data_IF_252057970514
#
_entry.id   IF_252057970514
#
_cell.length_a   1.000
_cell.length_b   1.000
_cell.length_c   1.000
_cell.angle_alpha   90.00
_cell.angle_beta   90.00
_cell.angle_gamma   90.00
#
_symmetry.space_group_name_H-M   'P 1'
#
loop_
_entity.id
_entity.type
_entity.pdbx_description
1 polymer ?
#
# COMPACT_ATOMS: atom_id res chain seq x y z
N UNK A 1 53.21 -13.02 -12.75
CA UNK A 1 53.14 -12.31 -11.48
C UNK A 1 51.52 -12.38 -10.63
N UNK A 2 50.79 -13.15 -10.44
CA UNK A 2 49.25 -13.16 -10.02
C UNK A 2 48.90 -12.50 -8.82
N UNK A 3 48.01 -11.46 -9.20
CA UNK A 3 47.89 -10.65 -7.96
C UNK A 3 46.18 -11.43 -8.05
N UNK A 4 46.06 -12.19 -6.64
CA UNK A 4 44.67 -12.97 -6.74
C UNK A 4 43.52 -11.88 -5.74
N UNK A 5 42.52 -12.41 -5.16
CA UNK A 5 41.52 -11.25 -5.35
C UNK A 5 41.02 -10.75 -3.94
N UNK A 6 40.29 -9.08 -4.32
CA UNK A 6 40.00 -8.60 -3.34
C UNK A 6 38.64 -9.14 -2.51
N UNK A 7 38.88 -9.62 -1.62
CA UNK A 7 37.13 -10.01 -0.98
C UNK A 7 36.59 -8.81 -0.31
N UNK A 8 35.54 -7.90 -0.32
CA UNK A 8 35.12 -6.43 0.43
C UNK A 8 33.72 -6.99 0.74
N UNK A 9 33.23 -7.87 2.12
CA UNK A 9 32.47 -7.95 2.22
C UNK A 9 31.89 -6.25 2.36
N UNK A 10 30.90 -5.99 1.74
CA UNK A 10 29.73 -4.89 2.02
C UNK A 10 28.18 -5.32 2.35
N UNK A 11 28.24 -5.53 4.06
CA UNK A 11 26.67 -5.60 4.60
C UNK A 11 26.60 -3.71 4.72
N UNK A 12 25.42 -3.39 3.86
CA UNK A 12 24.57 -2.50 4.02
C UNK A 12 24.05 -1.79 2.91
N UNK A 13 22.65 -2.04 2.93
CA UNK A 13 21.09 -1.79 3.88
C UNK A 13 20.33 -2.55 3.43
N UNK A 14 20.03 -3.33 4.57
CA UNK A 14 18.37 -3.95 5.12
C UNK A 14 17.97 -2.80 5.05
N UNK A 15 17.21 -1.98 4.19
CA UNK A 15 16.02 -1.09 4.23
C UNK A 15 15.51 -1.66 4.80
N UNK A 16 15.12 -2.04 6.15
CA UNK A 16 14.41 -2.50 7.25
C UNK A 16 13.35 -1.58 6.99
N UNK A 17 12.22 -2.11 7.06
CA UNK A 17 11.07 -1.68 6.97
C UNK A 17 11.09 -1.24 8.02
N UNK A 18 10.37 0.29 8.25
CA UNK A 18 10.36 1.33 9.53
C UNK A 18 9.83 0.52 10.27
N UNK A 19 9.51 -0.75 10.82
CA UNK A 19 8.91 -1.22 12.02
C UNK A 19 9.42 -0.58 13.54
N UNK A 20 8.74 0.62 13.43
CA UNK A 20 8.85 1.52 14.73
C UNK A 20 8.39 2.78 14.76
N UNK A 21 6.73 2.83 14.88
CA UNK A 21 6.26 4.08 15.83
C UNK A 21 4.19 4.32 14.94
N UNK A 22 4.18 3.52 15.79
CA UNK A 22 2.33 3.58 15.01
C UNK A 22 2.34 2.56 14.21
N UNK A 23 0.87 1.52 14.35
CA UNK A 23 -0.17 0.84 13.51
C UNK A 23 0.05 1.24 12.23
N UNK A 24 0.34 0.75 10.84
CA UNK A 24 0.11 0.84 9.72
C UNK A 24 1.71 1.31 8.76
N UNK A 25 1.63 1.45 7.11
CA UNK A 25 2.53 1.86 6.64
C UNK A 25 3.01 3.74 6.78
N UNK A 26 4.22 3.87 6.01
CA UNK A 26 4.61 4.94 5.81
C UNK A 26 3.74 5.64 4.76
N UNK A 27 3.21 5.09 3.96
CA UNK A 27 1.94 5.47 3.26
C UNK A 27 1.12 6.34 3.88
N UNK A 28 -0.07 5.22 4.81
CA UNK A 28 -0.60 5.48 5.60
C UNK A 28 -1.11 6.69 6.59
N UNK A 29 0.43 7.25 6.87
CA UNK A 29 0.88 8.28 7.93
C UNK A 29 0.91 9.57 6.75
N UNK A 30 0.99 9.18 5.34
CA UNK A 30 1.82 10.26 4.66
C UNK A 30 0.11 10.82 4.62
N UNK A 31 -0.66 9.87 3.75
CA UNK A 31 -2.32 10.15 3.33
C UNK A 31 -2.72 10.68 4.62
N UNK A 32 -2.49 10.39 5.80
CA UNK A 32 -3.44 11.10 7.12
C UNK A 32 -2.92 12.76 7.30
N UNK A 33 -1.16 12.90 6.75
CA UNK A 33 -0.81 14.16 7.03
C UNK A 33 -0.57 15.07 5.74
N UNK A 34 -1.23 14.34 4.60
CA UNK A 34 -1.30 15.66 3.57
C UNK A 34 -2.50 16.92 3.79
N UNK A 35 -3.70 16.41 4.22
CA UNK A 35 -4.10 17.90 4.42
C UNK A 35 -4.28 18.63 5.45
N UNK A 36 -3.10 18.35 6.39
CA UNK A 36 -3.54 19.75 7.67
C UNK A 36 -3.63 20.73 7.26
N UNK A 37 -4.09 21.62 6.42
CA UNK A 37 -4.63 22.53 6.38
C UNK A 37 -6.49 22.92 6.01
N UNK A 38 -6.75 21.60 6.00
CA UNK A 38 -8.01 21.45 5.83
C UNK A 38 -8.92 19.89 6.92
N UNK A 39 -9.44 20.65 7.89
CA UNK A 39 -9.62 19.73 9.13
C UNK A 39 -10.41 18.68 8.94
N UNK A 40 -11.27 19.40 8.38
CA UNK A 40 -12.73 18.18 8.04
C UNK A 40 -12.38 17.62 7.15
N UNK A 41 -11.77 17.58 5.84
CA UNK A 41 -11.15 16.74 5.14
C UNK A 41 -10.20 15.65 6.00
N UNK A 42 -9.26 15.68 6.53
CA UNK A 42 -8.64 15.39 7.50
C UNK A 42 -9.17 14.42 8.43
N UNK A 43 -10.12 14.84 8.92
CA UNK A 43 -11.10 13.75 10.08
C UNK A 43 -11.57 13.03 9.12
N UNK A 44 -11.96 13.49 7.87
CA UNK A 44 -12.68 12.46 7.22
C UNK A 44 -11.37 11.47 6.65
N UNK A 45 -10.55 11.67 6.11
CA UNK A 45 -9.34 11.02 5.54
C UNK A 45 -9.05 10.01 6.78
N UNK A 46 -8.78 10.55 8.04
CA UNK A 46 -8.91 9.39 9.17
C UNK A 46 -10.01 8.40 9.80
N UNK A 47 -11.13 8.64 9.16
CA UNK A 47 -12.23 7.79 9.64
C UNK A 47 -11.89 6.75 8.18
N UNK A 48 -11.74 7.19 6.94
CA UNK A 48 -11.62 6.10 5.62
C UNK A 48 -11.14 5.20 6.34
N UNK A 49 -9.92 5.35 6.48
CA UNK A 49 -8.81 4.51 6.66
C UNK A 49 -7.88 4.29 8.00
N UNK A 50 -8.70 4.83 9.23
CA UNK A 50 -8.41 3.90 10.55
C UNK A 50 -8.12 2.71 10.78
N UNK A 51 -9.17 1.95 10.15
CA UNK A 51 -9.18 0.13 9.87
C UNK A 51 -8.68 -0.40 8.92
N UNK A 52 -7.86 0.05 8.32
CA UNK A 52 -6.98 -0.42 6.56
C UNK A 52 -5.88 0.47 6.96
N UNK A 53 -4.89 0.20 7.97
CA UNK A 53 -3.40 1.24 7.95
C UNK A 53 -2.49 0.82 7.51
N UNK A 54 -2.68 -0.60 6.97
CA UNK A 54 -1.64 -1.25 6.12
C UNK A 54 -1.71 -0.96 4.58
N UNK A 55 -1.66 0.07 3.81
CA UNK A 55 -1.61 1.32 3.00
C UNK A 55 -0.17 0.17 1.64
N UNK A 56 -1.08 0.10 0.28
CA UNK A 56 0.30 0.57 -0.62
C UNK A 56 -0.16 1.06 -1.66
N UNK A 57 0.29 1.62 -2.30
CA UNK A 57 0.17 1.79 -3.44
C UNK A 57 -0.14 0.50 -4.67
N UNK A 58 -1.29 0.26 -5.39
CA UNK A 58 -1.43 -1.10 -6.23
C UNK A 58 -1.60 -1.08 -7.48
N UNK A 59 -1.37 -1.53 -8.15
CA UNK A 59 -1.60 -1.55 -9.90
C UNK A 59 -2.56 -2.00 -10.08
N UNK A 60 -3.78 -1.76 -10.24
CA UNK A 60 -4.79 -2.10 -10.61
C UNK A 60 -5.60 -2.27 -11.73
N UNK A 61 -5.11 -1.33 -12.69
CA UNK A 61 -5.51 -1.29 -14.27
C UNK A 61 -6.39 -0.24 -14.04
N UNK A 62 -6.98 0.08 -15.32
CA UNK A 62 -8.25 1.24 -14.91
C UNK A 62 -9.70 1.03 -14.57
N UNK A 63 -10.04 1.69 -14.03
CA UNK A 63 -11.46 1.60 -13.59
C UNK A 63 -12.21 0.67 -14.21
N UNK A 64 -12.21 0.33 -15.14
CA UNK A 64 -13.28 -0.95 -16.12
C UNK A 64 -12.43 -2.14 -17.32
N UNK A 65 -11.11 -1.90 -16.46
CA UNK A 65 -10.19 -3.48 -17.06
C UNK A 65 -11.08 -4.69 -15.91
N UNK A 66 -10.79 -5.55 -16.89
CA UNK A 66 -10.70 -7.01 -16.13
C UNK A 66 -9.80 -7.29 -14.70
N UNK A 67 -8.58 -6.11 -14.69
CA UNK A 67 -7.68 -6.89 -14.00
C UNK A 67 -8.50 -5.74 -12.48
N UNK A 68 -9.21 -4.65 -12.71
CA UNK A 68 -9.79 -3.90 -11.24
C UNK A 68 -10.47 -5.23 -10.88
N UNK A 69 -11.72 -5.28 -11.60
CA UNK A 69 -12.63 -6.30 -11.25
C UNK A 69 -11.98 -7.73 -10.62
N UNK A 70 -10.95 -8.23 -11.21
CA UNK A 70 -10.26 -9.13 -10.37
C UNK A 70 -10.03 -9.03 -9.20
N UNK A 71 -8.64 -8.41 -9.09
CA UNK A 71 -8.74 -7.64 -7.66
C UNK A 71 -9.44 -7.21 -6.75
N UNK A 72 -10.41 -6.53 -7.20
CA UNK A 72 -12.00 -6.21 -6.09
C UNK A 72 -12.60 -7.78 -5.68
N UNK A 73 -12.97 -8.47 -6.63
CA UNK A 73 -13.15 -10.03 -6.59
C UNK A 73 -12.64 -10.35 -5.22
N UNK A 74 -11.12 -10.88 -5.97
CA UNK A 74 -10.21 -11.91 -5.07
C UNK A 74 -9.81 -11.25 -3.50
N UNK A 75 -10.22 -9.71 -3.21
CA UNK A 75 -10.31 -8.89 -2.10
C UNK A 75 -11.54 -9.47 -1.19
N UNK A 76 -12.59 -9.64 -2.39
CA UNK A 76 -13.83 -9.83 -1.38
C UNK A 76 -13.61 -11.32 -0.90
N UNK A 77 -12.99 -12.20 -2.17
CA UNK A 77 -13.36 -13.63 -1.47
C UNK A 77 -12.02 -13.90 -0.29
N UNK A 78 -10.83 -13.16 -0.27
CA UNK A 78 -10.09 -13.62 0.61
C UNK A 78 -10.37 -12.88 1.87
N UNK A 79 -10.33 -11.51 1.71
CA UNK A 79 -10.91 -11.16 3.27
C UNK A 79 -12.19 -10.16 3.79
N UNK A 80 -13.17 -10.63 2.93
CA UNK A 80 -14.42 -10.29 3.18
C UNK A 80 -15.07 -8.59 2.57
N UNK A 81 -16.22 -8.39 3.17
CA UNK A 81 -16.52 -7.02 1.99
C UNK A 81 -15.81 -5.88 2.48
N UNK A 82 -15.50 -5.41 1.72
CA UNK A 82 -14.83 -4.13 1.67
C UNK A 82 -15.13 -2.69 2.72
N UNK A 83 -14.19 -2.20 3.62
CA UNK A 83 -14.17 -1.06 4.87
C UNK A 83 -15.11 0.02 4.09
N UNK A 84 -16.23 0.14 4.27
CA UNK A 84 -16.93 1.83 4.56
C UNK A 84 -17.32 1.69 6.08
N UNK A 85 -16.13 2.54 6.49
CA UNK A 85 -16.16 3.37 7.89
C UNK A 85 -17.55 4.44 7.73
N UNK A 86 -17.69 4.97 7.05
CA UNK A 86 -18.75 5.99 6.88
C UNK A 86 -20.05 5.57 6.38
N UNK A 87 -20.31 3.98 6.39
CA UNK A 87 -21.56 3.37 6.21
C UNK A 87 -21.49 2.51 7.33
N UNK A 88 -20.77 2.45 8.56
CA UNK A 88 -20.94 1.63 9.19
C UNK A 88 -20.57 0.11 8.83
N UNK A 89 -19.56 0.06 7.76
CA UNK A 89 -18.73 -1.49 7.41
C UNK A 89 -17.70 -1.10 7.48
N UNK A 90 -16.98 -2.00 8.80
CA UNK A 90 -15.45 -2.18 9.10
C UNK A 90 -14.61 -2.40 8.30
N UNK A 91 -15.32 -3.66 7.66
CA UNK A 91 -14.72 -4.52 6.52
C UNK A 91 -12.95 -5.06 6.87
N UNK A 92 -12.13 -5.46 6.02
CA UNK A 92 -10.95 -5.88 6.82
C UNK A 92 -9.70 -5.23 5.28
N UNK A 93 -10.46 -4.75 4.34
CA UNK A 93 -9.48 -3.66 3.22
C UNK A 93 -10.81 -2.78 2.87
N UNK A 94 -9.84 -2.10 2.10
CA UNK A 94 -10.44 -0.46 1.40
C UNK A 94 -9.73 -0.50 0.18
N UNK A 95 -10.26 0.43 -0.66
CA UNK A 95 -10.00 0.90 -2.23
C UNK A 95 -9.65 1.96 -2.32
N UNK A 96 -9.03 2.93 -2.33
CA UNK A 96 -9.20 4.11 -2.23
C UNK A 96 -9.80 4.44 -3.80
N UNK A 97 -10.67 5.85 -3.51
CA UNK A 97 -11.90 6.10 -4.22
C UNK A 97 -10.94 6.58 -5.69
N UNK A 98 -9.60 6.87 -6.28
CA UNK A 98 -8.98 7.53 -7.12
C UNK A 98 -8.20 6.53 -7.62
N UNK A 99 -8.79 6.58 -9.47
CA UNK A 99 -7.40 5.58 -9.51
C UNK A 99 -6.66 6.59 -11.30
N UNK A 100 -5.18 6.70 -10.53
CA UNK A 100 -4.41 7.68 -11.05
C UNK A 100 -3.57 6.51 -11.85
N UNK A 101 -3.48 6.37 -13.65
CA UNK A 101 -3.24 5.77 -14.33
C UNK A 101 -2.65 4.58 -14.05
N UNK A 102 -3.88 3.79 -13.24
CA UNK A 102 -3.92 2.31 -13.40
C UNK A 102 -3.62 1.84 -12.02
N UNK A 103 -3.31 3.26 -10.95
CA UNK A 103 -2.34 3.13 -9.60
C UNK A 103 -3.64 3.51 -8.83
N UNK A 104 -4.20 2.62 -7.44
CA UNK A 104 -5.25 3.06 -6.42
C UNK A 104 -4.41 2.64 -5.32
N UNK A 105 -4.58 3.44 -4.17
CA UNK A 105 -4.36 3.32 -2.53
C UNK A 105 -5.40 1.58 -2.14
N UNK A 106 -4.56 1.20 -1.96
CA UNK A 106 -5.38 -0.16 -1.06
C UNK A 106 -5.02 -0.20 0.52
N UNK A 107 -5.19 -0.41 0.99
CA UNK A 107 -5.56 -0.30 2.69
C UNK A 107 -5.80 -1.97 3.24
N UNK A 108 -5.40 -2.22 4.16
CA UNK A 108 -5.21 -3.45 5.00
C UNK A 108 -5.36 -3.51 6.58
N UNK A 109 -6.36 -4.40 6.75
CA UNK A 109 -6.28 -4.19 8.46
C UNK A 109 -4.96 -4.73 9.19
N UNK A 110 -4.52 -5.64 8.58
CA UNK A 110 -3.57 -6.33 9.28
C UNK A 110 -1.96 -6.36 7.93
N UNK A 111 -0.98 -6.48 8.58
CA UNK A 111 0.07 -6.57 7.15
C UNK A 111 0.28 -7.68 6.65
N UNK A 112 0.04 -9.14 7.45
CA UNK A 112 -0.23 -10.45 6.75
C UNK A 112 -0.96 -10.07 5.33
N UNK A 113 -2.41 -9.10 5.48
CA UNK A 113 -3.34 -9.33 4.38
C UNK A 113 -2.95 -8.67 3.72
N UNK A 114 -1.91 -7.21 3.73
CA UNK A 114 -1.22 -6.36 2.72
C UNK A 114 -0.11 -7.61 1.96
N UNK A 115 0.79 -8.10 2.91
CA UNK A 115 1.37 -8.67 1.80
C UNK A 115 0.90 -10.03 1.03
N UNK A 116 0.23 -10.95 1.43
CA UNK A 116 -1.05 -11.68 0.30
C UNK A 116 -1.04 -10.74 -0.72
N UNK A 117 -1.66 -9.39 -0.20
CA UNK A 117 -2.28 -8.88 -1.48
C UNK A 117 -0.82 -8.49 -2.18
N UNK A 118 -0.05 -8.46 -1.94
CA UNK A 118 1.41 -7.87 -2.69
C UNK A 118 1.87 -9.17 -3.44
N UNK A 119 1.82 -10.24 -2.47
CA UNK A 119 2.31 -11.28 -3.60
C UNK A 119 1.28 -11.98 -4.77
N UNK A 120 -0.07 -12.11 -4.32
CA UNK A 120 -0.89 -12.30 -5.51
C UNK A 120 -0.95 -11.32 -6.23
N UNK A 121 -0.32 -9.72 -5.96
CA UNK A 121 -1.03 -8.68 -7.13
C UNK A 121 0.40 -7.96 -7.40
N UNK A 122 1.17 -8.58 -7.87
CA UNK A 122 2.72 -8.06 -7.73
C UNK A 122 2.62 -7.00 -9.09
N UNK A 123 3.31 -5.70 -8.74
CA UNK A 123 3.31 -4.47 -9.71
C UNK A 123 4.20 -4.88 -10.80
N UNK A 124 3.30 -4.18 -12.21
CA UNK A 124 3.96 -4.73 -13.61
C UNK A 124 5.32 -3.89 -13.72
N UNK A 125 5.90 -3.56 -13.05
CA UNK A 125 7.56 -3.19 -13.09
C UNK A 125 8.19 -3.14 -11.64
N UNK A 126 7.99 -3.94 -10.99
CA UNK A 126 8.22 -4.40 -9.20
C UNK A 126 10.47 -4.59 -9.30
N UNK A 127 10.49 -5.47 -10.50
CA UNK A 127 11.91 -5.16 -10.96
C UNK A 127 12.69 -4.07 -11.63
N UNK A 128 11.94 -3.07 -11.82
CA UNK A 128 12.55 -1.65 -12.79
C UNK A 128 12.75 -0.53 -12.24
N UNK A 129 11.21 -0.15 -11.60
CA UNK A 129 11.24 0.71 -10.28
C UNK A 129 12.24 1.48 -9.63
N UNK A 130 13.21 2.46 -9.13
CA UNK A 130 13.69 2.77 -8.16
C UNK A 130 12.77 3.17 -7.28
N UNK A 131 12.68 3.72 -5.93
CA UNK A 131 11.39 4.22 -5.14
C UNK A 131 11.31 5.55 -5.83
N UNK A 132 9.91 5.53 -5.80
CA UNK A 132 9.16 7.21 -5.77
C UNK A 132 9.74 7.87 -4.55
N UNK A 133 11.05 8.27 -4.06
CA UNK A 133 11.14 9.16 -3.04
C UNK A 133 11.82 10.27 -3.69
N UNK A 134 12.03 10.69 -4.65
CA UNK A 134 12.44 11.99 -5.30
C UNK A 134 11.51 12.99 -5.98
N UNK A 135 11.08 13.91 -4.90
CA UNK A 135 10.21 15.14 -5.16
C UNK A 135 9.67 15.73 -4.35
#
# INVERSE_FOLDING_TARGET
>A
MEQEPKVEGSTCGTSALSAGLGAGTDLYRSVLSFNDDDAERKALMEVVWRNTPWMVDAFVGSHNTARRFAVMEWCLDTFGPEAWPIHGHAGQWHSGGATINGWAWMGFSTKDQMRRFMDRWPAPNAEISPPRDAG
#
